data_IF_667869350022
#
_entry.id   IF_667869350022
#
_cell.length_a   1.000
_cell.length_b   1.000
_cell.length_c   1.000
_cell.angle_alpha   90.00
_cell.angle_beta   90.00
_cell.angle_gamma   90.00
#
_symmetry.space_group_name_H-M   'P 1'
#
loop_
_entity.id
_entity.type
_entity.pdbx_description
1 polymer ?
#
# COMPACT_ATOMS: atom_id res chain seq x y z
N UNK A 1 -46.65 -46.63 -25.80
CA UNK A 1 -45.91 -47.85 -26.14
C UNK A 1 -44.36 -46.90 -26.73
N UNK A 2 -42.99 -46.98 -26.16
CA UNK A 2 -42.00 -46.70 -26.11
C UNK A 2 -40.85 -45.85 -25.09
N UNK A 3 -40.53 -46.49 -24.38
CA UNK A 3 -39.83 -46.01 -23.03
C UNK A 3 -38.09 -45.73 -24.32
N UNK A 4 -37.99 -45.07 -23.72
CA UNK A 4 -36.34 -44.74 -24.34
C UNK A 4 -35.52 -44.44 -22.67
N UNK A 5 -35.21 -45.68 -22.42
CA UNK A 5 -33.78 -45.24 -21.27
C UNK A 5 -32.47 -44.60 -21.99
N UNK A 6 -32.21 -43.83 -21.42
CA UNK A 6 -30.50 -44.10 -21.82
C UNK A 6 -29.63 -43.69 -20.49
N UNK A 7 -28.90 -44.89 -20.10
CA UNK A 7 -27.85 -44.73 -19.62
C UNK A 7 -26.85 -43.61 -19.29
N UNK A 8 -26.17 -43.65 -17.73
CA UNK A 8 -25.19 -43.58 -17.21
C UNK A 8 -24.06 -43.61 -17.76
N UNK A 9 -23.57 -41.79 -17.40
CA UNK A 9 -22.16 -42.17 -17.80
C UNK A 9 -21.62 -40.67 -16.26
N UNK A 10 -21.38 -41.86 -15.13
CA UNK A 10 -20.20 -41.76 -14.23
C UNK A 10 -19.24 -41.31 -14.71
N UNK A 11 -19.05 -39.81 -15.01
CA UNK A 11 -18.05 -39.24 -15.06
C UNK A 11 -16.85 -39.57 -13.67
N UNK A 12 -16.56 -40.81 -13.49
CA UNK A 12 -15.11 -40.49 -12.46
C UNK A 12 -13.68 -39.50 -12.81
N UNK A 13 -14.52 -38.14 -11.80
CA UNK A 13 -13.44 -36.98 -11.76
C UNK A 13 -12.70 -37.97 -11.05
N UNK A 14 -11.57 -38.50 -11.38
CA UNK A 14 -10.73 -38.74 -10.35
C UNK A 14 -9.34 -38.43 -10.78
N UNK A 15 -9.02 -36.43 -10.65
CA UNK A 15 -7.92 -35.99 -10.58
C UNK A 15 -7.92 -35.35 -9.20
N UNK A 16 -6.45 -34.78 -8.72
CA UNK A 16 -6.46 -33.96 -7.81
C UNK A 16 -7.33 -32.20 -7.83
N UNK A 17 -8.47 -32.72 -7.55
CA UNK A 17 -9.04 -31.34 -7.19
C UNK A 17 -8.37 -30.24 -6.25
N UNK A 18 -8.53 -28.87 -6.90
CA UNK A 18 -7.47 -27.99 -6.56
C UNK A 18 -8.23 -27.16 -4.88
N UNK A 19 -7.37 -27.24 -3.75
CA UNK A 19 -7.97 -26.93 -2.83
C UNK A 19 -8.85 -25.38 -2.93
N UNK A 20 -10.06 -25.83 -2.93
CA UNK A 20 -11.36 -24.52 -2.83
C UNK A 20 -10.99 -23.58 -1.95
N UNK A 21 -10.02 -22.61 -1.69
CA UNK A 21 -10.34 -21.63 -0.87
C UNK A 21 -11.45 -20.88 -0.45
N UNK A 22 -11.75 -22.28 0.42
CA UNK A 22 -12.86 -21.62 1.37
C UNK A 22 -12.77 -20.03 2.45
N UNK A 23 -12.97 -19.22 1.88
CA UNK A 23 -12.94 -17.73 2.78
C UNK A 23 -13.82 -18.04 3.94
N UNK A 24 -13.26 -18.70 4.99
CA UNK A 24 -13.61 -18.52 6.71
C UNK A 24 -12.49 -19.71 7.45
N UNK A 25 -12.16 -19.03 7.85
CA UNK A 25 -11.56 -19.33 9.85
C UNK A 25 -10.02 -19.67 9.30
N UNK A 26 -9.04 -18.78 9.86
CA UNK A 26 -7.79 -18.37 9.92
C UNK A 26 -6.75 -17.87 10.78
N UNK A 27 -7.69 -17.11 12.02
CA UNK A 27 -6.54 -15.75 12.53
C UNK A 27 -4.74 -15.37 12.77
N UNK A 28 -4.76 -15.16 11.38
CA UNK A 28 -3.48 -14.97 11.80
C UNK A 28 -2.76 -13.87 10.76
N UNK A 29 -3.66 -13.10 9.63
CA UNK A 29 -3.38 -12.01 8.87
C UNK A 29 -4.10 -11.00 9.15
N UNK A 30 -4.49 -10.68 10.54
CA UNK A 30 -4.93 -9.60 11.11
C UNK A 30 -3.75 -8.09 11.07
N UNK A 31 -2.73 -8.20 10.39
CA UNK A 31 -1.57 -7.48 11.10
C UNK A 31 -1.49 -6.90 9.47
N UNK A 32 -1.78 -7.29 8.50
CA UNK A 32 -1.81 -7.06 7.06
C UNK A 32 -3.03 -6.75 6.30
N UNK A 33 -4.19 -6.32 6.95
CA UNK A 33 -5.55 -6.06 6.38
C UNK A 33 -5.53 -4.73 6.80
N UNK A 34 -4.84 -4.16 7.80
CA UNK A 34 -4.66 -2.65 8.09
C UNK A 34 -3.47 -2.06 6.95
N UNK A 35 -2.34 -2.27 6.83
CA UNK A 35 -1.56 -2.12 5.98
C UNK A 35 -2.51 -1.63 4.36
N UNK A 36 -3.50 -3.05 3.85
CA UNK A 36 -4.31 -2.29 2.92
C UNK A 36 -5.10 -1.43 2.76
N UNK A 37 -5.45 -0.88 4.00
CA UNK A 37 -6.57 0.06 4.10
C UNK A 37 -5.54 0.99 4.66
N UNK A 38 -4.05 1.18 4.45
CA UNK A 38 -3.37 2.56 5.04
C UNK A 38 -3.26 3.74 3.82
N UNK A 39 -3.23 3.31 2.90
CA UNK A 39 -3.15 4.04 1.77
C UNK A 39 -4.39 4.34 0.57
N UNK A 40 -5.60 3.70 1.57
CA UNK A 40 -7.05 3.96 0.37
C UNK A 40 -7.01 2.78 -0.28
N UNK A 41 -8.50 2.98 -0.92
CA UNK A 41 -8.88 1.80 -2.47
C UNK A 41 -8.11 2.16 -3.44
N UNK A 42 -7.90 3.15 -4.02
CA UNK A 42 -7.26 3.59 -5.15
C UNK A 42 -6.41 2.86 -6.16
N UNK A 43 -5.23 2.45 -4.90
CA UNK A 43 -4.35 1.75 -5.10
C UNK A 43 -3.92 0.19 -5.15
N UNK A 44 -3.30 -0.40 -5.87
CA UNK A 44 -3.12 -1.75 -6.10
C UNK A 44 -2.71 -2.10 -4.65
N UNK A 45 -2.83 -3.60 -3.93
CA UNK A 45 -2.54 -4.32 -2.79
C UNK A 45 -0.78 -4.46 -3.16
N UNK A 46 -0.16 -3.69 -2.11
CA UNK A 46 1.37 -3.42 -2.35
C UNK A 46 1.70 -1.87 -2.99
N UNK A 47 1.16 -1.34 -3.68
CA UNK A 47 1.48 0.14 -4.74
C UNK A 47 1.94 0.72 -3.52
N UNK A 48 0.74 1.04 -2.60
CA UNK A 48 1.24 2.08 -1.70
C UNK A 48 2.27 1.81 -0.72
N UNK A 49 2.70 0.94 0.08
CA UNK A 49 3.47 0.57 0.59
C UNK A 49 5.12 0.71 0.03
N UNK A 50 5.15 0.38 -1.08
CA UNK A 50 6.22 0.27 -1.85
C UNK A 50 6.64 2.22 -2.54
N UNK A 51 5.58 2.69 -2.86
CA UNK A 51 5.65 4.45 -3.03
C UNK A 51 6.17 4.99 -1.55
N UNK A 52 5.26 4.62 -0.69
CA UNK A 52 5.91 5.06 0.85
C UNK A 52 7.59 4.89 1.14
N UNK A 53 7.59 4.03 1.05
CA UNK A 53 9.31 3.55 1.16
C UNK A 53 10.03 4.74 0.13
N UNK A 54 10.01 5.48 -0.78
CA UNK A 54 10.55 5.99 -1.51
C UNK A 54 10.31 8.09 -0.81
N UNK A 55 9.13 7.73 -0.49
CA UNK A 55 8.77 8.66 0.71
C UNK A 55 9.58 8.65 1.71
N UNK A 56 9.97 7.87 2.53
CA UNK A 56 10.45 7.76 3.77
C UNK A 56 11.51 8.47 3.56
N UNK A 57 12.55 7.46 2.69
CA UNK A 57 14.09 7.66 2.28
C UNK A 57 14.13 9.77 1.29
N UNK A 58 12.95 9.79 1.70
CA UNK A 58 12.78 11.36 0.62
C UNK A 58 13.78 11.44 -0.80
N UNK A 59 13.40 10.57 -1.19
CA UNK A 59 13.57 10.20 -2.85
C UNK A 59 12.09 10.39 -3.65
N UNK A 60 12.36 10.76 -4.52
CA UNK A 60 11.36 10.87 -5.99
C UNK A 60 11.14 9.65 -6.29
N UNK A 61 9.45 9.53 -6.00
CA UNK A 61 8.59 8.54 -6.69
C UNK A 61 9.06 8.13 -8.33
N UNK A 62 9.17 6.98 -8.55
CA UNK A 62 9.78 6.76 -9.67
C UNK A 62 8.77 6.72 -10.67
N UNK A 63 8.91 7.09 -11.91
CA UNK A 63 7.88 6.73 -13.46
C UNK A 63 8.02 5.88 -13.86
N UNK A 64 7.35 5.18 -14.49
CA UNK A 64 7.30 4.19 -15.79
C UNK A 64 8.47 4.54 -16.55
N UNK A 65 8.88 3.67 -16.74
CA UNK A 65 10.71 3.20 -17.34
C UNK A 65 11.72 4.06 -16.63
N UNK A 66 11.87 4.84 -15.37
CA UNK A 66 12.67 5.09 -14.45
C UNK A 66 13.10 4.25 -13.41
N UNK A 67 12.44 2.61 -13.28
CA UNK A 67 13.26 2.03 -12.58
C UNK A 67 14.45 1.56 -12.68
N UNK A 68 15.36 1.58 -11.65
CA UNK A 68 16.65 0.94 -11.85
C UNK A 68 17.87 2.78 -11.93
N UNK A 69 17.14 3.84 -12.38
CA UNK A 69 18.11 5.11 -12.45
C UNK A 69 18.29 5.80 -11.27
N UNK A 70 18.81 6.70 -10.85
CA UNK A 70 18.75 6.99 -9.56
C UNK A 70 17.79 9.00 -9.31
N UNK A 71 17.26 9.32 -8.56
CA UNK A 71 16.41 10.40 -8.41
C UNK A 71 16.95 11.97 -9.23
N UNK A 72 19.01 11.66 -9.28
CA UNK A 72 19.60 12.37 -9.23
C UNK A 72 20.11 12.84 -10.96
N UNK A 73 20.25 11.57 -11.50
CA UNK A 73 20.57 11.61 -12.81
C UNK A 73 18.95 11.71 -13.95
N UNK A 74 17.59 11.37 -13.21
CA UNK A 74 16.74 11.54 -13.91
C UNK A 74 16.68 12.93 -14.13
N UNK A 75 16.84 13.96 -12.60
CA UNK A 75 16.92 15.67 -12.97
C UNK A 75 17.79 16.04 -13.78
N UNK A 76 18.96 15.29 -13.89
CA UNK A 76 20.07 15.71 -15.06
C UNK A 76 19.84 15.59 -16.43
N UNK A 77 18.89 14.38 -16.27
CA UNK A 77 18.02 14.21 -18.16
C UNK A 77 16.90 15.40 -18.65
N UNK A 78 16.20 15.17 -17.23
CA UNK A 78 15.24 16.31 -17.64
C UNK A 78 15.78 17.85 -17.98
N UNK A 79 16.64 18.08 -16.81
CA UNK A 79 17.36 19.54 -17.30
C UNK A 79 18.60 19.33 -18.52
N UNK A 80 18.57 18.51 -19.06
CA UNK A 80 18.87 18.08 -20.41
C UNK A 80 18.37 18.65 -21.77
N UNK A 81 16.87 18.47 -21.23
CA UNK A 81 15.71 18.92 -22.55
C UNK A 81 15.44 17.40 -22.64
N UNK A 82 16.16 15.81 -22.27
CA UNK A 82 15.22 14.32 -22.22
C UNK A 82 13.98 14.53 -21.95
N UNK A 83 13.17 13.99 -22.52
CA UNK A 83 11.80 13.53 -21.99
C UNK A 83 11.81 11.80 -21.45
N UNK A 84 11.68 11.97 -20.53
CA UNK A 84 11.58 10.17 -19.66
C UNK A 84 9.57 9.79 -20.30
N UNK A 85 9.46 8.62 -20.57
CA UNK A 85 8.86 7.52 -20.64
C UNK A 85 7.22 8.30 -20.36
N UNK A 86 6.30 8.14 -20.66
CA UNK A 86 5.20 8.75 -20.03
C UNK A 86 4.98 10.06 -19.70
N UNK A 87 5.90 10.87 -19.51
CA UNK A 87 5.79 12.42 -19.46
C UNK A 87 4.81 13.47 -20.22
N UNK A 88 4.80 13.34 -21.64
CA UNK A 88 3.67 13.76 -22.32
C UNK A 88 2.66 13.38 -22.14
N UNK A 89 1.95 12.48 -21.33
CA UNK A 89 0.72 12.00 -21.54
C UNK A 89 0.04 12.08 -20.67
N UNK A 90 -0.93 13.38 -20.67
CA UNK A 90 -1.89 14.06 -19.80
C UNK A 90 -2.60 13.01 -18.71
N UNK A 91 -3.00 12.28 -19.66
CA UNK A 91 -4.15 11.28 -18.25
C UNK A 91 -3.23 10.84 -18.32
N UNK A 92 -2.29 10.13 -17.90
CA UNK A 92 -1.85 9.19 -17.18
C UNK A 92 -0.87 9.96 -16.05
N UNK A 93 -0.24 11.25 -16.53
CA UNK A 93 0.28 12.14 -15.56
C UNK A 93 -0.75 12.20 -14.33
N UNK A 94 -2.02 12.60 -14.25
CA UNK A 94 -2.88 12.82 -13.68
C UNK A 94 -3.65 11.58 -12.56
N UNK A 95 -3.52 10.55 -13.04
CA UNK A 95 -3.66 9.31 -12.79
C UNK A 95 -2.36 8.96 -11.29
N UNK A 96 -1.21 9.16 -11.80
CA UNK A 96 -0.05 9.10 -11.20
C UNK A 96 -0.27 10.26 -9.95
N UNK A 97 0.00 11.59 -10.61
CA UNK A 97 -0.21 12.38 -9.56
C UNK A 97 -0.94 12.05 -8.14
N UNK A 98 -2.54 11.97 -8.47
CA UNK A 98 -3.38 11.46 -7.71
C UNK A 98 -2.83 10.39 -6.76
N UNK A 99 -2.22 9.28 -7.55
CA UNK A 99 -2.07 8.21 -6.50
C UNK A 99 -0.80 8.68 -5.75
N UNK A 100 0.36 9.41 -6.11
CA UNK A 100 1.31 9.79 -5.45
C UNK A 100 0.74 11.15 -4.12
N UNK A 101 -0.05 11.78 -4.62
CA UNK A 101 -0.86 12.31 -3.41
C UNK A 101 -1.63 11.89 -2.40
N UNK A 102 -1.93 10.85 -2.53
CA UNK A 102 -2.65 9.70 -1.93
C UNK A 102 -1.13 9.00 -1.18
N UNK A 103 -0.77 8.85 -1.09
CA UNK A 103 0.21 8.46 -0.07
C UNK A 103 1.00 9.93 0.14
N UNK A 104 1.42 10.74 -0.41
CA UNK A 104 1.78 11.78 0.86
C UNK A 104 0.94 12.28 1.75
N UNK A 105 -0.35 12.15 1.62
CA UNK A 105 -1.52 12.54 2.33
C UNK A 105 -1.23 11.88 3.58
N UNK A 106 -1.47 10.54 3.09
CA UNK A 106 -1.09 9.47 3.93
C UNK A 106 -0.34 9.18 4.99
N UNK A 107 1.01 9.49 4.35
CA UNK A 107 2.40 9.32 5.15
C UNK A 107 2.23 10.90 6.08
N UNK A 108 1.98 11.80 5.68
CA UNK A 108 2.13 13.37 6.24
C UNK A 108 1.06 13.36 7.66
N UNK A 109 -0.01 12.94 7.12
CA UNK A 109 -1.27 12.14 8.45
C UNK A 109 -0.56 11.34 9.35
N UNK A 110 0.15 10.67 9.23
CA UNK A 110 1.10 9.06 10.05
C UNK A 110 2.04 9.89 10.52
N UNK A 111 2.87 10.91 10.11
CA UNK A 111 3.86 12.03 10.41
C UNK A 111 3.44 12.45 11.81
N UNK A 112 2.25 13.22 11.42
CA UNK A 112 1.56 14.19 12.58
C UNK A 112 1.08 13.19 13.33
N UNK A 113 0.21 12.54 13.83
CA UNK A 113 -0.17 11.41 14.31
C UNK A 113 0.95 10.80 15.29
N UNK A 114 2.57 10.69 15.02
CA UNK A 114 3.42 10.17 15.65
C UNK A 114 3.69 11.03 16.59
N UNK A 115 3.86 12.84 15.85
CA UNK A 115 4.40 13.84 16.59
C UNK A 115 3.54 14.02 18.10
N UNK A 116 1.87 13.93 17.92
CA UNK A 116 1.05 14.99 18.91
C UNK A 116 1.42 13.12 19.94
N UNK A 117 1.50 12.22 19.17
CA UNK A 117 1.29 10.99 20.35
C UNK A 117 2.51 10.79 20.99
N UNK A 118 3.93 11.38 20.45
CA UNK A 118 5.32 11.78 21.40
C UNK A 118 5.07 12.87 22.12
N UNK A 119 4.35 14.16 21.69
CA UNK A 119 4.13 15.09 22.90
C UNK A 119 3.14 14.84 24.35
N UNK A 120 1.69 14.33 23.75
CA UNK A 120 1.12 13.85 24.78
C UNK A 120 2.16 13.00 25.79
N UNK A 121 2.82 12.05 25.29
CA UNK A 121 3.46 11.16 26.13
C UNK A 121 4.70 11.72 27.18
N UNK A 122 5.32 12.66 26.40
CA UNK A 122 5.39 13.98 27.21
C UNK A 122 5.32 15.09 28.07
N UNK A 123 4.15 15.08 27.68
CA UNK A 123 3.44 15.92 28.82
C UNK A 123 2.59 15.06 29.80
N UNK A 124 2.23 14.11 29.63
CA UNK A 124 1.88 12.75 30.78
C UNK A 124 3.32 12.55 31.71
N UNK A 125 4.68 12.75 31.13
CA UNK A 125 5.48 12.15 32.13
C UNK A 125 6.07 13.44 33.18
N UNK A 126 5.93 14.61 32.19
CA UNK A 126 6.03 15.78 32.92
C UNK A 126 5.17 15.70 34.21
N UNK A 127 3.78 15.74 33.93
CA UNK A 127 2.96 15.84 34.75
C UNK A 127 3.01 14.67 36.21
N UNK A 128 3.23 13.25 35.75
CA UNK A 128 3.71 12.38 36.62
C UNK A 128 4.71 12.45 37.50
N UNK A 129 5.69 13.32 37.10
CA UNK A 129 6.95 14.13 37.97
C UNK A 129 6.74 14.54 38.60
N UNK A 130 5.63 15.96 38.30
CA UNK A 130 5.70 17.21 39.03
C UNK A 130 4.59 16.31 40.05
N UNK A 131 3.53 14.83 39.88
CA UNK A 131 2.76 14.58 40.97
C UNK A 131 3.55 13.89 42.05
N UNK A 132 5.14 13.44 41.67
CA UNK A 132 5.22 12.48 41.93
C UNK A 132 6.30 13.84 43.26
N UNK A 133 6.88 14.29 42.81
CA UNK A 133 7.26 15.64 43.48
C UNK A 133 6.32 16.44 44.72
N UNK A 134 5.03 16.11 44.22
CA UNK A 134 4.06 17.29 45.22
C UNK A 134 3.97 16.04 46.23
N UNK A 135 4.07 14.84 46.19
CA UNK A 135 3.83 13.59 47.23
C UNK A 135 4.76 13.81 48.08
N UNK A 136 6.09 14.54 48.15
CA UNK A 136 7.44 14.08 48.76
C UNK A 136 7.31 15.19 50.05
#
# INVERSE_FOLDING_TARGET
>A
KGQKDDSDSDSDDVGPQPLTQSNQAGNAASSNANASKAYGSALLPGEGEALAQYVQQNLRIPRRGEIGYSSTDIDSYEKSGYVMSGSRHARMNAVRIRKENQVYSAEEQRALALITLEENQQKESALLQDFREMLK
#
